data_IF_787864191971
#
_entry.id   IF_787864191971
#
_cell.length_a   1.000
_cell.length_b   1.000
_cell.length_c   1.000
_cell.angle_alpha   90.00
_cell.angle_beta   90.00
_cell.angle_gamma   90.00
#
_symmetry.space_group_name_H-M   'P 1'
#
loop_
_entity.id
_entity.type
_entity.pdbx_description
1 polymer ?
#
# COMPACT_ATOMS: atom_id res chain seq x y z
N UNK A 1 -14.12 17.70 19.22
CA UNK A 1 -13.37 17.16 18.31
C UNK A 1 -13.06 17.53 17.19
N UNK A 2 -11.60 17.38 16.93
CA UNK A 2 -11.14 17.84 15.52
C UNK A 2 -12.08 16.55 14.59
N UNK A 3 -13.06 16.73 13.92
CA UNK A 3 -13.35 15.79 12.91
C UNK A 3 -12.40 16.45 11.67
N UNK A 4 -11.53 15.41 11.78
CA UNK A 4 -10.70 15.17 10.28
C UNK A 4 -12.02 14.99 8.98
N UNK A 5 -12.09 15.13 8.14
CA UNK A 5 -12.90 15.30 7.11
C UNK A 5 -13.02 13.46 6.62
N UNK A 6 -13.88 13.00 6.51
CA UNK A 6 -14.40 11.74 6.12
C UNK A 6 -13.32 11.47 4.79
N UNK A 7 -13.78 12.56 4.04
CA UNK A 7 -12.92 12.82 2.51
C UNK A 7 -11.21 12.77 2.67
N UNK A 8 -10.89 12.87 3.81
CA UNK A 8 -9.29 12.96 3.58
C UNK A 8 -8.71 11.21 3.71
N UNK A 9 -9.20 10.68 4.50
CA UNK A 9 -9.53 8.91 4.67
C UNK A 9 -9.82 8.54 3.64
N UNK A 10 -10.97 8.37 2.70
CA UNK A 10 -11.28 8.22 1.33
C UNK A 10 -10.78 7.98 0.82
N UNK A 11 -10.01 9.25 0.25
CA UNK A 11 -9.17 10.00 -0.82
C UNK A 11 -7.75 9.19 -0.59
N UNK A 12 -7.24 9.01 0.73
CA UNK A 12 -5.54 8.33 1.26
C UNK A 12 -6.21 6.78 0.58
N UNK A 13 -7.40 5.89 0.68
CA UNK A 13 -7.94 4.79 0.67
C UNK A 13 -8.03 4.29 -0.96
N UNK A 14 -8.60 5.08 -1.50
CA UNK A 14 -8.36 5.32 -3.26
C UNK A 14 -7.01 5.68 -3.73
N UNK A 15 -6.22 6.34 -3.09
CA UNK A 15 -5.03 6.31 -3.86
C UNK A 15 -4.10 5.12 -3.34
N UNK A 16 -4.42 4.49 -2.38
CA UNK A 16 -3.55 3.13 -2.02
C UNK A 16 -4.61 2.14 -2.77
N UNK A 17 -5.43 1.97 -3.45
CA UNK A 17 -6.19 1.17 -4.27
C UNK A 17 -5.76 1.38 -5.95
N UNK A 18 -5.56 2.50 -6.17
CA UNK A 18 -4.97 2.92 -7.19
C UNK A 18 -3.34 2.05 -7.59
N UNK A 19 -2.44 2.39 -6.66
CA UNK A 19 -1.35 1.66 -6.21
C UNK A 19 -1.27 0.59 -6.17
N UNK A 20 -1.74 -0.10 -5.60
CA UNK A 20 -2.09 -1.69 -5.48
C UNK A 20 -2.61 -2.14 -6.98
N UNK A 21 -3.41 -1.55 -7.94
CA UNK A 21 -3.25 -1.93 -9.25
C UNK A 21 -2.57 -1.93 -10.00
N UNK A 22 -1.67 -0.62 -9.58
CA UNK A 22 -0.20 -0.77 -10.72
C UNK A 22 0.90 -1.45 -10.12
N UNK A 23 0.74 -2.07 -9.15
CA UNK A 23 1.78 -3.37 -8.40
C UNK A 23 1.14 -4.25 -9.05
N UNK A 24 -0.41 -4.63 -9.28
CA UNK A 24 -0.64 -5.80 -9.66
C UNK A 24 -0.50 -5.94 -11.36
N UNK A 25 -0.56 -4.53 -11.99
CA UNK A 25 -0.19 -4.90 -13.60
C UNK A 25 1.39 -4.96 -13.59
N UNK A 26 2.45 -4.38 -12.56
CA UNK A 26 3.72 -4.69 -12.78
C UNK A 26 4.07 -6.44 -12.70
N UNK A 27 3.81 -6.65 -11.46
CA UNK A 27 3.94 -8.47 -11.46
C UNK A 27 3.22 -9.45 -12.11
N UNK A 28 2.29 -8.94 -12.92
CA UNK A 28 1.56 -10.08 -14.44
C UNK A 28 2.87 -9.56 -15.18
N UNK A 29 3.38 -8.53 -15.39
CA UNK A 29 4.34 -8.39 -16.55
C UNK A 29 5.81 -9.27 -15.97
N UNK A 30 5.53 -9.60 -14.83
CA UNK A 30 6.98 -10.03 -13.88
C UNK A 30 7.19 -11.46 -14.26
N UNK A 31 6.14 -11.78 -14.04
CA UNK A 31 5.73 -13.46 -14.61
C UNK A 31 6.17 -13.98 -16.16
N UNK A 32 5.79 -12.85 -16.65
CA UNK A 32 6.71 -13.24 -18.30
C UNK A 32 7.71 -13.31 -18.36
N UNK A 33 8.70 -12.26 -17.89
CA UNK A 33 9.88 -12.24 -17.62
C UNK A 33 10.65 -11.23 -16.43
N UNK A 34 11.02 -12.15 -15.52
CA UNK A 34 11.72 -11.51 -14.37
C UNK A 34 12.72 -10.65 -14.88
N UNK A 35 12.52 -9.20 -14.34
CA UNK A 35 13.75 -8.34 -14.16
C UNK A 35 13.74 -7.61 -12.79
N UNK A 36 14.96 -7.75 -11.99
CA UNK A 36 15.08 -6.78 -10.88
C UNK A 36 14.90 -5.49 -10.65
N UNK A 37 14.86 -4.30 -11.79
CA UNK A 37 14.83 -3.47 -11.51
C UNK A 37 12.80 -3.04 -11.34
N UNK A 38 12.56 -4.30 -12.29
CA UNK A 38 10.72 -4.04 -11.69
C UNK A 38 10.14 -4.35 -10.48
N UNK A 39 11.24 -5.50 -9.89
CA UNK A 39 11.50 -5.88 -8.47
C UNK A 39 11.05 -4.76 -7.53
N UNK A 40 12.18 -3.67 -7.58
CA UNK A 40 13.00 -2.84 -7.15
C UNK A 40 11.60 -1.66 -6.91
N UNK A 41 11.25 -1.17 -8.44
CA UNK A 41 9.88 -0.89 -8.71
C UNK A 41 8.65 -1.06 -7.56
N UNK A 42 8.26 -2.42 -7.82
CA UNK A 42 7.21 -2.85 -6.87
C UNK A 42 7.54 -2.71 -5.36
N UNK A 43 9.10 -2.71 -4.97
CA UNK A 43 9.31 -2.64 -3.64
C UNK A 43 8.80 -1.03 -3.32
N UNK A 44 9.35 -0.24 -3.95
CA UNK A 44 9.40 1.37 -4.11
C UNK A 44 7.68 1.88 -3.28
N UNK A 45 6.88 1.39 -4.59
CA UNK A 45 5.40 1.62 -4.09
C UNK A 45 4.91 1.03 -2.87
N UNK A 46 5.53 0.09 -2.61
CA UNK A 46 4.60 -0.87 -1.19
C UNK A 46 5.20 -0.14 -0.32
N UNK A 47 6.59 0.33 -0.15
CA UNK A 47 6.91 1.37 0.56
C UNK A 47 6.08 3.24 1.02
N UNK A 48 5.84 3.22 0.03
CA UNK A 48 4.90 4.15 -0.61
C UNK A 48 3.74 4.11 0.25
N UNK A 49 2.68 2.85 -0.15
CA UNK A 49 1.75 2.46 0.42
C UNK A 49 1.46 2.35 2.32
N UNK A 50 3.07 1.43 2.56
CA UNK A 50 3.42 1.49 3.84
C UNK A 50 3.18 2.86 4.70
N UNK A 51 4.01 3.73 3.95
CA UNK A 51 4.01 5.41 4.65
C UNK A 51 2.56 5.79 4.95
N UNK A 52 1.47 5.60 4.11
CA UNK A 52 0.31 6.48 4.30
C UNK A 52 -0.38 5.49 5.14
N UNK A 53 -0.16 4.12 5.23
CA UNK A 53 -0.79 3.13 6.61
C UNK A 53 -0.75 4.19 7.48
N UNK A 54 0.78 4.02 7.96
CA UNK A 54 1.42 4.31 9.04
C UNK A 54 0.97 5.60 9.32
N UNK A 55 0.68 6.89 8.61
CA UNK A 55 0.09 8.07 8.59
C UNK A 55 -1.28 7.98 8.97
N UNK A 56 -2.21 6.95 8.65
CA UNK A 56 -3.41 6.87 8.90
C UNK A 56 -3.61 6.22 10.49
N UNK A 57 -2.59 5.32 10.80
CA UNK A 57 -2.51 4.44 11.98
C UNK A 57 -2.20 5.89 13.18
N UNK A 58 -1.20 6.63 13.20
CA UNK A 58 -0.73 7.70 14.00
C UNK A 58 -1.78 8.44 14.38
N UNK A 59 -3.01 8.80 13.33
CA UNK A 59 -3.72 9.69 13.39
C UNK A 59 -5.03 9.16 13.73
N UNK A 60 -4.91 7.72 14.41
CA UNK A 60 -5.86 6.60 14.62
C UNK A 60 -7.33 6.68 13.99
N UNK A 61 -7.19 6.98 12.32
CA UNK A 61 -8.20 6.67 11.19
C UNK A 61 -8.47 5.33 11.31
N UNK A 62 -9.30 4.88 10.72
CA UNK A 62 -10.12 3.34 10.87
C UNK A 62 -8.91 1.88 11.02
N UNK A 63 -8.56 2.24 12.13
CA UNK A 63 -7.75 1.52 13.23
C UNK A 63 -7.81 -0.25 12.75
N UNK A 64 -9.09 -1.24 12.49
CA UNK A 64 -9.01 -2.28 12.28
C UNK A 64 -8.86 -2.33 10.80
N UNK A 65 -9.06 -1.55 9.56
CA UNK A 65 -8.96 -1.82 8.65
C UNK A 65 -7.14 -1.46 8.27
N UNK A 66 -6.50 -0.28 8.89
CA UNK A 66 -5.65 0.17 8.49
C UNK A 66 -4.46 -1.22 8.83
N UNK A 67 -4.90 -1.57 10.09
CA UNK A 67 -4.00 -2.79 10.69
C UNK A 67 -3.73 -4.03 9.36
N UNK A 68 -5.58 -4.44 9.28
CA UNK A 68 -5.15 -5.37 8.13
C UNK A 68 -4.67 -4.91 7.11
N UNK A 69 -4.33 -4.13 6.35
CA UNK A 69 -3.80 -3.35 5.08
C UNK A 69 -1.95 -3.64 5.72
N UNK A 70 -1.98 -3.06 6.73
CA UNK A 70 -0.14 -3.32 7.10
C UNK A 70 0.37 -4.78 7.35
N UNK A 71 -0.68 -5.54 7.69
CA UNK A 71 -0.07 -6.73 8.15
C UNK A 71 -0.25 -7.46 6.85
N UNK A 72 -1.58 -7.48 5.83
CA UNK A 72 -0.93 -8.07 4.33
C UNK A 72 -0.13 -6.98 3.43
N UNK A 73 0.40 -5.85 3.84
CA UNK A 73 2.19 -5.40 3.35
C UNK A 73 3.27 -6.08 3.76
N UNK A 74 3.07 -6.74 4.69
CA UNK A 74 4.02 -7.16 5.77
C UNK A 74 4.06 -8.57 5.39
N UNK A 75 3.09 -9.46 4.97
CA UNK A 75 3.32 -10.66 4.25
C UNK A 75 3.85 -10.48 2.76
N UNK A 76 3.45 -9.54 2.23
CA UNK A 76 3.55 -9.00 0.54
C UNK A 76 5.12 -8.68 1.23
N UNK A 77 5.93 -8.15 1.85
CA UNK A 77 7.15 -7.75 1.91
C UNK A 77 8.13 -8.86 1.80
N UNK A 78 7.71 -9.79 2.98
CA UNK A 78 8.47 -11.28 3.14
C UNK A 78 8.58 -12.05 2.09
N UNK A 79 7.42 -12.15 1.22
CA UNK A 79 7.76 -12.91 -0.49
C UNK A 79 8.33 -12.25 -1.17
N UNK A 80 8.84 -11.00 -1.09
CA UNK A 80 9.44 -10.04 -1.81
C UNK A 80 11.10 -9.94 -2.05
N UNK A 81 11.06 -10.11 -0.15
CA UNK A 81 12.13 -10.58 0.33
C UNK A 81 13.09 -11.66 -0.22
#
# INVERSE_FOLDING_TARGET
MTTVPNNVVESILVAIDDKMREIELILMKLIIKFNNQTLQSVKYELLEIETWLNFLQKNNFNKPLVNDLLLQLQIINKILR
#
